data_IF_708266618000
#
_entry.id   IF_708266618000
#
_cell.length_a   1.000
_cell.length_b   1.000
_cell.length_c   1.000
_cell.angle_alpha   90.00
_cell.angle_beta   90.00
_cell.angle_gamma   90.00
#
_symmetry.space_group_name_H-M   'P 1'
#
loop_
_entity.id
_entity.type
_entity.pdbx_description
1 polymer ?
#
# COMPACT_ATOMS: atom_id res chain seq x y z
N UNK A 1 -23.69 -32.10 24.71
CA UNK A 1 -22.64 -32.46 23.34
C UNK A 1 -22.83 -31.21 22.48
N UNK A 2 -24.21 -31.09 22.19
CA UNK A 2 -23.84 -29.65 21.16
C UNK A 2 -23.59 -28.48 21.80
N UNK A 3 -23.52 -27.79 22.92
CA UNK A 3 -23.12 -26.66 23.03
C UNK A 3 -21.56 -26.48 23.09
N UNK A 4 -20.77 -27.75 22.99
CA UNK A 4 -18.84 -28.02 22.58
C UNK A 4 -18.88 -27.41 21.14
N UNK A 5 -19.59 -27.94 20.55
CA UNK A 5 -19.74 -27.58 18.68
C UNK A 5 -20.06 -26.38 18.80
N UNK A 6 -20.84 -26.12 19.08
CA UNK A 6 -21.70 -24.35 19.18
C UNK A 6 -20.08 -23.50 19.38
N UNK A 7 -19.81 -23.62 20.73
CA UNK A 7 -18.43 -22.58 21.37
C UNK A 7 -17.41 -22.64 19.99
N UNK A 8 -17.10 -24.46 19.44
CA UNK A 8 -16.02 -24.34 18.61
C UNK A 8 -16.50 -24.09 17.22
N UNK A 9 -17.59 -23.66 16.70
CA UNK A 9 -17.48 -23.21 15.77
C UNK A 9 -17.60 -21.47 15.70
N UNK A 10 -18.00 -20.79 17.20
CA UNK A 10 -18.42 -19.56 17.09
C UNK A 10 -16.28 -19.18 17.57
N UNK A 11 -15.80 -20.32 17.87
CA UNK A 11 -14.31 -20.22 18.30
C UNK A 11 -13.57 -19.89 16.78
N UNK A 12 -14.00 -20.95 15.92
CA UNK A 12 -13.25 -21.00 14.77
C UNK A 12 -13.66 -20.08 13.59
N UNK A 13 -15.31 -19.05 14.10
CA UNK A 13 -15.83 -17.92 13.08
C UNK A 13 -14.90 -16.75 13.78
N UNK A 14 -14.55 -16.96 14.54
CA UNK A 14 -13.85 -15.53 15.76
C UNK A 14 -12.27 -15.77 15.28
N UNK A 15 -11.67 -16.64 14.87
CA UNK A 15 -10.40 -17.10 14.26
C UNK A 15 -9.95 -16.67 12.82
N UNK A 16 -11.57 -16.93 12.12
CA UNK A 16 -11.39 -16.38 10.88
C UNK A 16 -11.32 -15.09 10.93
N UNK A 17 -12.15 -14.46 11.51
CA UNK A 17 -12.79 -12.96 11.38
C UNK A 17 -11.57 -12.00 12.37
N UNK A 18 -10.76 -12.91 13.25
CA UNK A 18 -9.51 -12.46 14.02
C UNK A 18 -8.39 -12.44 12.60
N UNK A 19 -8.14 -13.32 11.54
CA UNK A 19 -7.75 -13.28 10.43
C UNK A 19 -7.99 -12.05 9.56
N UNK A 20 -9.45 -11.86 9.49
CA UNK A 20 -9.60 -10.43 8.54
C UNK A 20 -9.65 -9.46 9.29
N UNK A 21 -9.95 -9.25 10.97
CA UNK A 21 -9.68 -7.91 11.62
C UNK A 21 -8.51 -7.85 12.39
N UNK A 22 -7.92 -8.32 12.29
CA UNK A 22 -6.19 -8.41 12.64
C UNK A 22 -5.21 -7.28 11.72
N UNK A 23 -6.09 -6.25 11.24
CA UNK A 23 -5.29 -5.11 10.66
C UNK A 23 -4.83 -3.94 11.71
N UNK A 24 -5.15 -4.23 12.91
CA UNK A 24 -4.95 -3.14 13.94
C UNK A 24 -3.70 -3.64 14.34
N UNK A 25 -2.50 -2.36 13.93
CA UNK A 25 -1.27 -2.24 14.52
C UNK A 25 0.03 -3.96 13.74
N UNK A 26 -0.34 -4.22 12.36
CA UNK A 26 0.99 -4.39 11.32
C UNK A 26 1.16 -4.29 10.19
N UNK A 27 1.73 -2.65 10.49
CA UNK A 27 2.82 -1.55 10.19
C UNK A 27 4.18 -2.93 10.04
N UNK A 28 4.30 -3.72 9.25
CA UNK A 28 4.99 -4.61 8.26
C UNK A 28 4.87 -4.25 7.67
N UNK A 29 6.04 -3.34 7.15
CA UNK A 29 6.19 -2.99 5.20
C UNK A 29 6.22 -4.12 4.77
N UNK A 30 5.11 -4.89 4.05
CA UNK A 30 4.71 -5.87 3.92
C UNK A 30 5.90 -6.86 3.01
N UNK A 31 6.41 -7.66 3.45
CA UNK A 31 8.09 -8.35 3.23
C UNK A 31 7.41 -8.73 1.49
N UNK A 32 8.24 -8.71 0.84
CA UNK A 32 7.90 -8.29 -0.75
C UNK A 32 7.96 -10.03 -1.26
N UNK A 33 6.75 -10.45 -1.42
CA UNK A 33 6.49 -11.58 -1.70
C UNK A 33 7.57 -12.03 -2.90
N UNK A 34 8.32 -10.90 -3.49
CA UNK A 34 8.92 -11.19 -5.09
C UNK A 34 8.08 -11.83 -6.53
N UNK A 35 6.48 -11.52 -6.20
CA UNK A 35 5.76 -11.43 -6.96
C UNK A 35 5.26 -9.75 -7.39
N UNK A 36 5.75 -9.17 -8.72
CA UNK A 36 5.19 -7.94 -9.18
C UNK A 36 4.13 -7.48 -8.71
N UNK A 37 2.70 -8.31 -9.23
CA UNK A 37 1.81 -8.55 -9.48
C UNK A 37 1.49 -7.53 -7.94
N UNK A 38 1.83 -8.81 -7.03
CA UNK A 38 0.49 -9.16 -5.68
C UNK A 38 1.31 -7.93 -4.86
N UNK A 39 2.88 -7.76 -4.74
CA UNK A 39 3.40 -6.99 -3.99
C UNK A 39 3.05 -5.04 -4.85
N UNK A 40 3.26 -4.86 -6.03
CA UNK A 40 2.64 -3.67 -6.42
C UNK A 40 1.08 -3.07 -6.27
N UNK A 41 0.14 -4.38 -6.26
CA UNK A 41 -1.32 -3.80 -5.48
C UNK A 41 -1.58 -3.63 -4.26
N UNK A 42 -0.66 -4.35 -2.91
CA UNK A 42 -0.47 -3.68 -1.67
C UNK A 42 0.26 -2.75 -1.57
N UNK A 43 1.24 -2.30 -2.46
CA UNK A 43 1.95 -0.93 -2.75
C UNK A 43 0.87 -0.30 -3.26
N UNK A 44 0.28 0.01 -3.82
CA UNK A 44 -1.11 0.87 -4.41
C UNK A 44 -2.26 1.21 -3.19
N UNK A 45 -2.61 -0.10 -2.69
CA UNK A 45 -3.51 0.22 -1.70
C UNK A 45 -3.03 0.76 -0.31
N UNK A 46 -1.75 0.37 0.21
CA UNK A 46 -0.92 0.95 0.96
C UNK A 46 -1.16 2.20 1.23
N UNK A 47 -0.19 3.25 -0.19
CA UNK A 47 -0.35 4.12 -0.49
C UNK A 47 -1.84 4.93 -0.79
N UNK A 48 -2.75 4.39 -1.09
CA UNK A 48 -4.22 4.91 -1.22
C UNK A 48 -4.53 5.79 -0.16
N UNK A 49 -4.52 4.08 1.29
CA UNK A 49 -4.74 4.28 2.46
C UNK A 49 -4.40 5.52 3.25
N UNK A 50 -3.09 5.70 3.03
CA UNK A 50 -2.24 6.66 3.37
C UNK A 50 -2.24 8.12 2.97
N UNK A 51 -3.04 8.42 2.09
CA UNK A 51 -3.03 9.62 1.23
C UNK A 51 -4.51 10.08 1.19
N UNK A 52 -5.62 9.43 0.98
CA UNK A 52 -6.94 9.31 1.27
C UNK A 52 -7.33 9.82 2.33
N UNK A 53 -7.06 8.58 3.56
CA UNK A 53 -7.54 8.78 4.86
C UNK A 53 -6.59 9.52 6.00
N UNK A 54 -5.64 10.05 5.39
CA UNK A 54 -4.71 10.53 6.57
C UNK A 54 -4.86 9.35 7.91
N UNK A 55 -4.58 8.08 8.07
CA UNK A 55 -4.74 7.66 9.37
C UNK A 55 -4.99 8.22 10.48
N UNK A 56 -6.44 8.67 10.81
CA UNK A 56 -6.63 9.23 12.15
C UNK A 56 -6.02 8.66 13.43
N UNK A 57 -5.36 7.67 13.15
CA UNK A 57 -4.38 7.27 14.25
C UNK A 57 -2.64 7.02 14.29
N UNK A 58 -2.87 7.62 12.77
CA UNK A 58 -1.14 8.10 12.34
C UNK A 58 -1.18 9.24 12.74
N UNK A 59 -0.07 9.62 13.31
CA UNK A 59 0.83 10.85 12.92
C UNK A 59 1.10 11.10 11.43
N UNK A 60 1.02 12.42 10.73
CA UNK A 60 1.39 12.97 9.51
C UNK A 60 2.77 12.24 9.19
N UNK A 61 3.66 12.38 10.16
CA UNK A 61 5.17 12.12 10.24
C UNK A 61 5.37 10.63 9.98
N UNK A 62 4.74 9.87 10.46
CA UNK A 62 4.52 8.68 10.41
C UNK A 62 4.17 7.55 9.39
N UNK A 63 2.55 8.29 8.46
CA UNK A 63 2.70 7.87 7.96
C UNK A 63 3.27 8.69 6.70
N UNK A 64 3.76 9.46 6.51
CA UNK A 64 5.05 9.76 5.94
C UNK A 64 6.16 8.75 5.15
N UNK A 65 7.02 8.50 6.82
CA UNK A 65 8.21 7.59 7.20
C UNK A 65 7.33 6.30 5.98
N UNK A 66 6.60 5.62 6.44
CA UNK A 66 5.96 4.04 5.93
C UNK A 66 5.91 4.69 4.68
N UNK A 67 4.63 5.30 3.53
CA UNK A 67 4.65 5.64 2.74
C UNK A 67 6.74 5.82 2.13
N UNK A 68 7.26 6.59 2.28
CA UNK A 68 8.94 6.31 1.97
C UNK A 68 9.43 5.10 2.21
N UNK A 69 9.04 4.32 3.46
CA UNK A 69 9.72 3.08 3.32
C UNK A 69 9.37 2.12 2.54
N UNK A 70 7.83 1.91 2.29
CA UNK A 70 7.32 1.09 1.12
C UNK A 70 7.73 1.40 -0.12
N UNK A 71 8.12 2.58 -0.54
CA UNK A 71 8.89 3.12 -2.10
C UNK A 71 10.39 2.34 -2.04
N UNK A 72 10.89 2.79 -0.99
CA UNK A 72 11.89 1.91 -1.10
C UNK A 72 12.46 0.73 -1.04
N UNK A 73 11.65 0.46 -0.25
CA UNK A 73 11.71 -1.68 -0.25
C UNK A 73 11.21 -2.01 -1.96
N UNK A 74 10.25 -1.40 -2.49
CA UNK A 74 9.87 -1.63 -3.63
C UNK A 74 10.55 -1.68 -4.74
N UNK A 75 11.20 0.01 -4.38
CA UNK A 75 12.27 0.18 -5.87
C UNK A 75 13.32 -0.76 -5.34
N UNK A 76 13.94 -1.12 -4.57
CA UNK A 76 14.99 -1.98 -4.42
C UNK A 76 14.96 -2.93 -4.65
N UNK A 77 13.89 -4.01 -4.80
CA UNK A 77 13.43 -5.18 -5.04
C UNK A 77 13.07 -5.51 -6.78
N UNK A 78 12.18 -3.93 -6.86
CA UNK A 78 12.10 -4.20 -8.52
C UNK A 78 12.30 -3.17 -9.47
N UNK A 79 13.85 -3.29 -9.63
CA UNK A 79 14.74 -2.80 -10.49
C UNK A 79 14.91 -3.17 -11.49
N UNK A 80 15.19 -2.46 -12.55
CA UNK A 80 16.19 -2.94 -14.03
C UNK A 80 15.10 -2.88 -15.41
N UNK A 81 15.77 -3.27 -16.55
CA UNK A 81 14.98 -2.79 -17.72
C UNK A 81 13.83 -4.39 -17.94
N UNK A 82 14.23 -5.11 -17.07
CA UNK A 82 12.91 -6.16 -16.75
C UNK A 82 11.29 -5.75 -17.00
N UNK A 83 11.51 -4.24 -15.74
CA UNK A 83 10.08 -3.87 -15.56
C UNK A 83 9.55 -1.99 -16.14
N UNK A 84 11.14 -1.76 -16.43
CA UNK A 84 11.05 -0.25 -17.42
C UNK A 84 9.70 -0.49 -18.97
N UNK A 85 9.78 -1.43 -18.93
CA UNK A 85 8.37 -1.74 -20.06
C UNK A 85 7.12 -1.92 -19.62
N UNK A 86 6.95 -2.12 -18.39
CA UNK A 86 5.90 -2.30 -17.89
C UNK A 86 4.98 -1.00 -17.54
N UNK A 87 3.89 -0.11 -18.12
CA UNK A 87 3.24 0.97 -17.93
C UNK A 87 2.50 1.01 -16.48
N UNK A 88 2.36 -0.06 -15.72
CA UNK A 88 2.15 -0.11 -14.29
C UNK A 88 3.12 0.75 -13.73
N UNK A 89 4.85 0.39 -13.96
CA UNK A 89 6.01 0.82 -13.24
C UNK A 89 6.14 1.95 -13.17
N UNK A 90 6.30 2.33 -14.93
CA UNK A 90 6.80 3.58 -15.32
C UNK A 90 5.74 4.34 -14.54
N UNK A 91 4.40 4.19 -14.42
CA UNK A 91 3.17 5.23 -13.70
C UNK A 91 3.56 5.19 -11.97
N UNK A 92 4.21 4.21 -11.10
CA UNK A 92 4.26 4.52 -9.95
C UNK A 92 5.81 5.09 -10.27
N UNK A 93 6.76 4.62 -10.64
CA UNK A 93 7.72 5.32 -10.78
C UNK A 93 7.51 6.87 -10.66
N UNK A 94 6.50 7.72 -11.24
CA UNK A 94 6.22 9.41 -11.10
C UNK A 94 5.23 9.80 -9.99
N UNK A 95 4.53 8.57 -9.33
CA UNK A 95 4.23 8.56 -8.31
C UNK A 95 4.91 9.22 -7.48
N UNK A 96 6.65 8.13 -7.12
CA UNK A 96 7.16 8.09 -6.52
C UNK A 96 8.08 9.11 -6.15
N UNK A 97 8.31 9.51 -7.53
CA UNK A 97 8.92 10.67 -7.79
C UNK A 97 8.52 12.01 -6.84
N UNK A 98 7.03 12.46 -7.48
CA UNK A 98 6.33 13.28 -6.70
C UNK A 98 6.21 13.28 -5.26
N UNK A 99 5.83 12.23 -4.53
CA UNK A 99 6.33 12.00 -3.62
C UNK A 99 7.49 12.16 -2.48
N UNK A 100 8.46 11.64 -3.43
CA UNK A 100 9.95 11.79 -2.72
C UNK A 100 10.15 13.52 -2.73
N UNK A 101 10.36 14.00 -4.03
CA UNK A 101 10.17 15.41 -4.20
C UNK A 101 9.85 15.99 -2.95
N UNK A 102 8.58 15.95 -2.96
CA UNK A 102 7.50 16.79 -1.69
C UNK A 102 7.88 16.79 -0.56
N UNK A 103 8.10 15.40 -0.12
CA UNK A 103 8.64 15.48 0.79
C UNK A 103 10.11 15.83 1.72
N UNK A 104 10.97 15.58 0.58
CA UNK A 104 11.98 16.03 0.90
C UNK A 104 12.37 17.75 0.72
N UNK A 105 11.73 18.44 0.22
CA UNK A 105 11.28 19.53 -0.43
C UNK A 105 10.43 20.69 1.27
N UNK A 106 9.94 19.85 1.52
CA UNK A 106 8.41 20.21 2.25
C UNK A 106 7.91 19.46 4.22
N UNK A 107 8.06 19.72 5.30
CA UNK A 107 7.65 19.04 6.46
C UNK A 107 5.86 19.42 6.20
N UNK A 108 5.19 19.98 5.34
CA UNK A 108 4.21 20.52 5.41
C UNK A 108 3.29 19.52 4.53
N UNK A 109 1.85 19.03 4.90
CA UNK A 109 1.04 17.98 4.29
C UNK A 109 0.69 18.40 2.60
N UNK A 110 0.81 17.63 1.94
CA UNK A 110 0.18 17.82 0.62
C UNK A 110 -0.94 18.43 0.10
N UNK A 111 -0.48 19.32 -0.65
CA UNK A 111 -1.91 19.86 -1.56
C UNK A 111 -2.97 19.06 -1.65
N UNK A 112 -4.43 19.24 -1.54
CA UNK A 112 -5.10 18.57 -2.43
C UNK A 112 -5.11 18.30 -3.68
N UNK A 113 -5.23 19.13 -4.43
CA UNK A 113 -4.95 18.98 -6.03
C UNK A 113 -4.28 18.27 -6.49
N UNK A 114 -2.49 17.91 -5.45
CA UNK A 114 -1.94 17.17 -5.52
C UNK A 114 -1.81 15.33 -5.26
N UNK A 115 -2.80 15.47 -3.82
CA UNK A 115 -3.21 14.57 -3.56
C UNK A 115 -4.14 13.62 -4.66
N UNK A 116 -4.85 14.75 -5.10
CA UNK A 116 -6.00 13.99 -6.33
C UNK A 116 -5.19 13.31 -7.24
N UNK A 117 -4.37 14.01 -7.54
CA UNK A 117 -3.63 13.57 -9.30
C UNK A 117 -2.74 12.64 -8.55
N UNK A 118 -2.10 11.74 -7.64
CA UNK A 118 -1.58 11.24 -7.19
C UNK A 118 -2.42 9.88 -6.91
N UNK A 119 -3.76 9.99 -6.60
CA UNK A 119 -4.90 8.85 -6.62
C UNK A 119 -5.20 8.32 -7.57
N UNK A 120 -5.32 9.94 -8.93
CA UNK A 120 -5.55 9.12 -10.12
C UNK A 120 -4.37 8.31 -10.98
N UNK A 121 -3.31 8.68 -10.17
CA UNK A 121 -2.22 8.27 -11.00
C UNK A 121 -1.85 6.49 -10.56
N UNK A 122 -2.53 6.42 -9.51
CA UNK A 122 -2.10 5.39 -8.69
C UNK A 122 -3.52 4.25 -9.35
N UNK A 123 -4.76 4.78 -9.69
CA UNK A 123 -5.52 4.27 -10.57
C UNK A 123 -5.21 3.60 -12.12
N UNK A 124 -4.35 4.44 -12.08
CA UNK A 124 -4.00 4.27 -13.74
C UNK A 124 -3.14 3.10 -13.69
N UNK A 125 -1.79 3.07 -12.30
CA UNK A 125 -1.30 2.23 -12.18
C UNK A 125 -1.89 0.75 -12.06
N UNK A 126 -2.63 1.19 -11.06
CA UNK A 126 -3.78 -0.04 -11.08
C UNK A 126 -4.39 -0.83 -12.28
N UNK A 127 -5.07 0.09 -12.78
CA UNK A 127 -5.60 -0.74 -14.46
C UNK A 127 -4.26 -0.86 -15.46
N UNK A 128 -3.19 -0.78 -15.13
CA UNK A 128 -1.89 -1.09 -16.25
C UNK A 128 -2.01 -2.30 -15.59
N UNK A 129 -1.99 -2.47 -14.13
CA UNK A 129 -1.12 -3.57 -14.07
C UNK A 129 -2.52 -4.71 -13.54
N UNK A 130 -3.49 -4.68 -13.44
CA UNK A 130 -4.48 -5.57 -14.14
C UNK A 130 -4.55 -6.51 -15.65
N UNK A 131 -4.08 -5.44 -16.23
CA UNK A 131 -4.02 -6.06 -17.80
C UNK A 131 -2.18 -6.54 -18.05
N UNK A 132 -1.42 -6.58 -16.91
CA UNK A 132 0.05 -6.94 -17.15
C UNK A 132 0.05 -8.13 -16.79
N UNK A 133 -0.59 -8.30 -15.70
CA UNK A 133 -1.33 -9.49 -14.48
C UNK A 133 -1.46 -10.89 -15.34
#
# INVERSE_FOLDING_TARGET
>A
MLKTFFLRLVSLLLSVALLLGSASSVAQAARLTGKYYEDSMTLIQTLRTVLSEGDPLMNPEEARAEAMQAIQEFSGRYHGHRYDKLQSFTTLRTVFNTLASQYRTSNRPLNPEKVERVLMQLDRAELALRREG
#
